data_IF_531444119582
#
_entry.id   IF_531444119582
#
_cell.length_a   1.000
_cell.length_b   1.000
_cell.length_c   1.000
_cell.angle_alpha   90.00
_cell.angle_beta   90.00
_cell.angle_gamma   90.00
#
_symmetry.space_group_name_H-M   'P 1'
#
loop_
_entity.id
_entity.type
_entity.pdbx_description
1 polymer ?
#
# COMPACT_ATOMS: atom_id res chain seq x y z
N UNK A 1 60.90 -6.26 -9.50
CA UNK A 1 60.06 -5.23 -8.90
C UNK A 1 58.81 -4.33 -9.98
N UNK A 2 57.89 -4.39 -9.46
CA UNK A 2 56.84 -5.28 -8.79
C UNK A 2 55.66 -4.62 -9.58
N UNK A 3 54.60 -5.93 -9.63
CA UNK A 3 53.34 -5.98 -9.80
C UNK A 3 51.99 -5.48 -8.70
N UNK A 4 51.10 -5.03 -8.93
CA UNK A 4 50.22 -5.09 -7.74
C UNK A 4 49.92 -3.47 -7.04
N UNK A 5 48.91 -3.02 -7.98
CA UNK A 5 48.37 -2.57 -6.74
C UNK A 5 46.09 -3.25 -7.19
N UNK A 6 46.18 -4.23 -6.48
CA UNK A 6 44.76 -4.60 -6.62
C UNK A 6 43.61 -3.48 -6.03
N UNK A 7 42.54 -3.94 -6.32
CA UNK A 7 41.64 -3.28 -5.01
C UNK A 7 41.12 -2.09 -4.96
N UNK A 8 39.60 -1.53 -4.88
CA UNK A 8 38.62 -1.34 -4.02
C UNK A 8 37.04 -1.04 -4.77
N UNK A 9 36.88 -2.01 -4.67
CA UNK A 9 34.99 -2.68 -3.71
C UNK A 9 33.99 -1.45 -4.99
N UNK A 10 33.70 -2.41 -5.88
CA UNK A 10 31.98 -2.47 -5.99
C UNK A 10 31.92 -2.88 -4.94
N UNK A 11 31.12 -1.72 -3.52
CA UNK A 11 30.25 -2.77 -2.76
C UNK A 11 29.03 -3.28 -3.24
N UNK A 12 28.87 -4.66 -3.00
CA UNK A 12 27.87 -5.42 -3.69
C UNK A 12 26.50 -4.70 -2.78
N UNK A 13 25.46 -3.64 -3.91
CA UNK A 13 24.52 -3.74 -3.68
C UNK A 13 23.27 -4.84 -2.95
N UNK A 14 23.74 -4.86 -1.51
CA UNK A 14 23.16 -6.38 -0.53
C UNK A 14 21.36 -5.89 -1.16
N UNK A 15 20.11 -6.96 -1.07
CA UNK A 15 18.96 -6.77 -1.39
C UNK A 15 18.38 -5.78 -0.73
N UNK A 16 17.16 -5.00 -0.76
CA UNK A 16 17.10 -4.02 0.02
C UNK A 16 16.39 -4.46 1.10
N UNK A 17 16.72 -3.75 2.35
CA UNK A 17 16.03 -4.40 3.97
C UNK A 17 14.50 -3.93 3.16
N UNK A 18 13.80 -4.78 2.94
CA UNK A 18 12.38 -5.02 3.23
C UNK A 18 12.23 -4.92 4.73
N UNK A 19 11.52 -4.42 5.73
CA UNK A 19 10.79 -4.88 7.03
C UNK A 19 9.46 -4.22 7.01
N UNK A 20 8.60 -5.76 6.90
CA UNK A 20 6.91 -5.34 6.92
C UNK A 20 6.65 -4.52 8.25
N UNK A 21 7.10 -5.07 9.45
CA UNK A 21 6.87 -4.15 10.34
C UNK A 21 6.91 -2.53 10.52
N UNK A 22 7.80 -1.84 9.83
CA UNK A 22 7.88 -0.57 9.47
C UNK A 22 6.47 0.09 8.57
N UNK A 23 6.19 -0.53 7.98
CA UNK A 23 4.10 0.03 7.57
C UNK A 23 3.20 0.62 8.94
N UNK A 24 3.49 1.16 9.41
CA UNK A 24 2.91 1.35 10.73
C UNK A 24 1.80 2.63 10.81
N UNK A 25 0.61 2.46 11.00
CA UNK A 25 -0.66 3.39 11.42
C UNK A 25 -0.18 4.12 12.88
N UNK A 26 -0.03 4.97 12.55
CA UNK A 26 0.66 5.91 13.70
C UNK A 26 -1.21 6.59 14.20
N UNK A 27 -1.58 6.98 13.66
CA UNK A 27 -3.41 7.64 13.82
C UNK A 27 -4.07 6.97 12.44
N UNK A 28 -5.40 6.65 13.20
CA UNK A 28 -6.28 6.40 12.05
C UNK A 28 -7.67 6.71 12.38
N UNK A 29 -8.64 7.75 11.51
CA UNK A 29 -9.74 8.92 11.99
C UNK A 29 -10.52 8.54 11.43
N UNK A 30 -11.95 8.47 11.07
CA UNK A 30 -13.03 9.09 10.10
C UNK A 30 -13.33 10.05 10.46
N UNK A 31 -13.86 11.01 9.06
CA UNK A 31 -13.95 12.58 8.49
C UNK A 31 -15.44 12.24 8.21
N UNK A 32 -16.47 12.77 9.04
CA UNK A 32 -17.94 12.60 8.88
C UNK A 32 -18.70 13.10 7.83
N UNK A 33 -18.40 14.06 7.27
CA UNK A 33 -18.89 14.86 6.58
C UNK A 33 -17.50 15.36 5.71
N UNK A 34 -18.61 17.04 5.11
CA UNK A 34 -17.53 17.64 4.03
C UNK A 34 -15.99 17.73 5.00
N UNK A 35 -15.34 17.75 4.17
CA UNK A 35 -13.92 18.11 5.14
C UNK A 35 -12.89 18.35 3.76
N UNK A 36 -11.41 19.27 3.52
CA UNK A 36 -10.65 19.24 2.95
C UNK A 36 -10.54 18.75 1.81
N UNK A 37 -10.28 17.42 2.09
CA UNK A 37 -9.82 16.12 0.37
C UNK A 37 -11.33 16.21 0.03
N UNK A 38 -12.43 15.89 0.51
CA UNK A 38 -13.71 15.56 -0.31
C UNK A 38 -14.61 16.03 0.57
N UNK A 39 -15.60 16.57 -0.26
CA UNK A 39 -16.91 17.19 0.21
C UNK A 39 -17.90 15.69 0.72
N UNK A 40 -17.44 14.86 1.09
CA UNK A 40 -17.88 13.72 1.69
C UNK A 40 -17.14 12.47 2.72
N UNK A 41 -17.63 12.09 3.66
CA UNK A 41 -17.07 11.17 4.29
C UNK A 41 -15.73 10.41 4.12
N UNK A 42 -14.38 10.66 4.82
CA UNK A 42 -12.71 10.09 4.56
C UNK A 42 -12.54 9.46 5.60
N UNK A 43 -11.90 8.48 5.53
CA UNK A 43 -11.05 7.86 6.77
C UNK A 43 -9.24 8.56 6.24
N UNK A 44 -9.11 9.42 7.21
CA UNK A 44 -7.63 9.73 7.15
C UNK A 44 -7.25 8.97 7.96
N UNK A 45 -5.71 8.39 7.43
CA UNK A 45 -4.43 8.15 8.14
C UNK A 45 -3.40 8.38 8.25
N UNK A 46 -2.65 8.39 9.42
CA UNK A 46 -1.02 8.72 9.17
C UNK A 46 -0.53 7.52 9.42
N UNK A 47 0.16 7.61 8.35
CA UNK A 47 1.31 6.37 7.96
C UNK A 47 2.52 6.59 7.86
N UNK A 48 3.35 5.35 8.63
CA UNK A 48 4.84 5.56 8.49
C UNK A 48 5.86 4.04 7.89
N UNK A 49 5.76 4.77 7.01
CA UNK A 49 7.13 3.35 6.19
C UNK A 49 8.56 3.15 6.12
N UNK A 50 8.99 3.61 6.62
CA UNK A 50 10.42 3.51 6.37
C UNK A 50 11.23 2.84 5.49
N UNK A 51 12.10 2.34 5.86
CA UNK A 51 12.54 1.57 4.31
C UNK A 51 11.96 1.07 3.39
N UNK A 52 10.41 1.08 3.43
CA UNK A 52 9.20 0.41 2.52
C UNK A 52 9.41 1.81 1.99
N UNK A 53 9.58 3.09 2.00
CA UNK A 53 9.28 4.45 1.59
C UNK A 53 9.87 4.56 0.16
N UNK A 54 11.18 3.60 -0.05
CA UNK A 54 12.54 3.83 -1.45
C UNK A 54 11.98 1.91 -1.98
N UNK A 55 10.95 1.77 -1.53
CA UNK A 55 10.94 0.15 -1.68
C UNK A 55 9.46 0.35 -2.96
N UNK A 56 9.32 -0.86 -4.35
CA UNK A 56 8.30 -0.89 -4.91
C UNK A 56 7.64 -2.47 -4.83
N UNK A 57 6.96 -2.51 -5.25
CA UNK A 57 5.97 -3.60 -5.36
C UNK A 57 7.20 -4.79 -6.11
N UNK A 58 7.78 -4.23 -7.47
CA UNK A 58 8.61 -5.38 -8.19
C UNK A 58 10.03 -5.79 -7.50
N UNK A 59 10.39 -5.12 -6.73
CA UNK A 59 11.27 -5.46 -5.56
C UNK A 59 11.00 -6.39 -4.97
N UNK A 60 9.97 -6.82 -4.16
CA UNK A 60 9.73 -7.75 -3.45
C UNK A 60 9.34 -8.80 -3.66
N UNK A 61 9.73 -9.77 -3.98
CA UNK A 61 10.20 -11.16 -4.70
C UNK A 61 8.68 -11.90 -4.45
N UNK A 62 7.70 -11.94 -5.13
CA UNK A 62 6.55 -13.03 -5.63
C UNK A 62 5.12 -12.03 -4.42
N UNK A 63 5.54 -11.10 -4.24
CA UNK A 63 4.44 -9.82 -3.91
C UNK A 63 3.30 -9.60 -4.37
N UNK A 64 3.80 -9.45 -5.94
CA UNK A 64 2.26 -9.22 -6.84
C UNK A 64 1.51 -10.17 -7.15
N UNK A 65 1.85 -11.45 -7.60
CA UNK A 65 1.21 -12.67 -7.49
C UNK A 65 0.70 -13.02 -6.42
N UNK A 66 0.96 -12.58 -4.99
CA UNK A 66 0.14 -12.90 -3.41
C UNK A 66 -0.91 -12.24 -3.46
N UNK A 67 -0.69 -10.37 -3.92
CA UNK A 67 -1.80 -9.69 -3.96
C UNK A 67 -2.90 -9.89 -4.99
N UNK A 68 -2.11 -10.46 -6.01
CA UNK A 68 -3.35 -11.04 -7.19
C UNK A 68 -4.33 -11.96 -6.29
N UNK A 69 -3.53 -13.06 -5.94
CA UNK A 69 -4.54 -14.41 -5.88
C UNK A 69 -5.41 -13.91 -4.36
N UNK A 70 -5.11 -12.98 -3.73
CA UNK A 70 -5.99 -12.59 -2.60
C UNK A 70 -6.63 -11.75 -2.62
N UNK A 71 -7.03 -10.67 -3.79
CA UNK A 71 -7.47 -9.74 -4.30
C UNK A 71 -7.80 -9.44 -5.87
N UNK A 72 -8.57 -10.63 -6.38
CA UNK A 72 -8.19 -10.80 -7.96
C UNK A 72 -9.06 -9.61 -8.19
N UNK A 73 -10.32 -8.95 -7.65
CA UNK A 73 -10.84 -8.37 -8.45
C UNK A 73 -10.32 -6.54 -8.64
N UNK A 74 -9.05 -6.68 -7.99
CA UNK A 74 -8.15 -5.67 -8.11
C UNK A 74 -7.59 -5.11 -9.51
N UNK A 75 -8.00 -6.52 -10.37
CA UNK A 75 -8.06 -5.97 -11.74
C UNK A 75 -8.64 -5.48 -12.85
N UNK A 76 -9.73 -5.30 -12.12
CA UNK A 76 -10.69 -4.44 -12.68
C UNK A 76 -10.64 -2.96 -11.66
N UNK A 77 -9.80 -2.03 -10.98
CA UNK A 77 -9.98 -1.06 -10.63
C UNK A 77 -8.69 -0.19 -11.66
N UNK A 78 -9.70 1.06 -11.47
CA UNK A 78 -9.09 2.12 -12.78
C UNK A 78 -7.85 2.94 -11.64
N UNK A 79 -6.80 2.63 -12.33
CA UNK A 79 -5.85 3.80 -11.66
C UNK A 79 -5.48 4.76 -12.42
N UNK A 80 -5.31 6.15 -11.32
CA UNK A 80 -4.57 7.18 -12.23
C UNK A 80 -4.56 7.39 -13.98
N UNK A 81 -4.36 6.24 -14.13
CA UNK A 81 -4.41 6.26 -16.15
C UNK A 81 -5.65 6.34 -16.34
N UNK A 82 -6.48 5.89 -16.18
CA UNK A 82 -8.12 6.21 -16.41
C UNK A 82 -8.31 4.83 -17.43
N UNK A 83 -7.82 3.88 -17.16
CA UNK A 83 -7.98 2.62 -17.97
C UNK A 83 -8.35 1.59 -17.01
N UNK A 84 -9.47 0.62 -17.57
CA UNK A 84 -9.52 -0.66 -16.29
C UNK A 84 -8.28 -1.49 -16.54
N UNK A 85 -7.55 -2.18 -15.47
CA UNK A 85 -6.60 -2.77 -15.74
C UNK A 85 -5.32 -1.63 -15.23
N UNK A 86 -5.86 -0.58 -15.39
CA UNK A 86 -4.48 0.56 -14.63
C UNK A 86 -3.75 0.47 -13.39
N UNK A 87 -4.81 -0.34 -12.76
CA UNK A 87 -3.44 -0.53 -11.03
C UNK A 87 -2.72 -2.13 -11.11
N UNK A 88 -3.18 -2.85 -12.35
CA UNK A 88 -2.71 -4.04 -12.27
C UNK A 88 -1.25 -3.99 -12.99
N UNK A 89 -1.27 -3.27 -14.09
CA UNK A 89 -0.04 -2.49 -15.04
C UNK A 89 1.07 -1.69 -13.94
N UNK A 90 0.77 -0.97 -13.32
CA UNK A 90 1.20 0.15 -12.24
C UNK A 90 1.96 -1.27 -11.23
N UNK A 91 1.65 -1.82 -10.82
CA UNK A 91 1.55 -3.17 -9.77
C UNK A 91 3.14 -4.44 -10.70
N UNK A 92 2.96 -4.12 -11.77
CA UNK A 92 3.95 -5.34 -12.25
C UNK A 92 5.44 -3.86 -12.85
N UNK A 93 4.88 -2.83 -12.93
CA UNK A 93 6.02 -1.77 -13.37
C UNK A 93 6.68 -1.40 -12.13
N UNK A 94 6.55 -1.62 -10.88
CA UNK A 94 6.89 -1.48 -9.59
C UNK A 94 5.71 0.07 -8.64
N UNK A 95 5.46 -0.17 -8.11
CA UNK A 95 4.55 0.99 -6.96
C UNK A 95 4.74 0.98 -5.68
N UNK A 96 4.70 2.04 -5.05
CA UNK A 96 5.37 2.23 -3.97
C UNK A 96 3.98 1.56 -2.57
N UNK A 97 4.32 1.05 -1.43
CA UNK A 97 4.17 0.44 -0.46
C UNK A 97 2.07 1.30 -0.35
N UNK A 98 2.43 2.63 0.19
CA UNK A 98 1.32 3.38 0.51
C UNK A 98 0.05 3.53 -0.74
N UNK A 99 0.63 3.63 -1.94
CA UNK A 99 -0.43 3.25 -3.24
C UNK A 99 -1.18 2.26 -3.14
N UNK A 100 -0.37 0.93 -3.04
CA UNK A 100 -0.72 -0.34 -2.51
C UNK A 100 -1.99 -0.20 -1.68
N UNK A 101 -1.90 0.40 -0.50
CA UNK A 101 -2.29 0.51 0.84
C UNK A 101 -3.84 1.23 0.01
N UNK A 102 -3.69 2.26 -0.30
CA UNK A 102 -5.09 2.98 -1.32
C UNK A 102 -5.43 1.97 -1.57
N UNK A 103 -5.25 1.47 -3.05
CA UNK A 103 -6.40 0.18 -3.25
C UNK A 103 -6.91 -0.48 -2.57
N UNK A 104 -5.86 -1.58 -1.73
CA UNK A 104 -6.21 -2.65 -1.56
C UNK A 104 -7.17 -2.42 -0.19
N UNK A 105 -7.38 -1.07 0.45
CA UNK A 105 -8.25 -0.25 1.26
C UNK A 105 -9.89 -0.06 0.99
N UNK A 106 -9.43 0.27 -0.33
CA UNK A 106 -10.49 0.33 -1.46
C UNK A 106 -11.37 -0.97 -1.89
N UNK A 107 -10.67 -1.29 -1.85
CA UNK A 107 -10.92 -2.63 -2.76
C UNK A 107 -11.53 -3.56 -1.50
N UNK A 108 -11.40 -3.87 -0.22
CA UNK A 108 -11.74 -4.19 1.17
C UNK A 108 -13.38 -3.89 1.32
N UNK A 109 -13.26 -2.79 1.07
CA UNK A 109 -14.40 -2.05 1.15
C UNK A 109 -15.50 -2.66 0.09
N UNK A 110 -15.39 -2.57 -1.14
CA UNK A 110 -15.91 -3.02 -2.31
C UNK A 110 -16.68 -4.37 -1.93
N UNK A 111 -15.33 -5.34 -1.79
CA UNK A 111 -15.82 -6.76 -1.39
C UNK A 111 -16.68 -7.01 -0.50
N UNK A 112 -16.58 -5.83 0.61
CA UNK A 112 -17.87 -5.70 2.01
C UNK A 112 -19.38 -5.01 1.21
N UNK A 113 -19.40 -4.67 0.02
CA UNK A 113 -20.32 -4.42 -0.10
C UNK A 113 -20.35 -2.45 -0.67
N UNK A 114 -19.48 -2.17 -0.23
CA UNK A 114 -19.31 -0.29 -0.12
C UNK A 114 -19.52 0.05 -1.81
N UNK A 115 -19.86 0.96 -2.30
CA UNK A 115 -19.41 1.42 -3.37
C UNK A 115 -18.55 2.89 -3.18
N UNK A 116 -16.99 2.79 -2.88
CA UNK A 116 -16.14 3.74 -2.41
C UNK A 116 -14.73 3.52 -3.82
N UNK A 117 -14.47 4.81 -4.50
CA UNK A 117 -13.71 4.77 -5.33
C UNK A 117 -12.69 6.02 -5.26
N UNK A 118 -12.77 6.65 -3.88
CA UNK A 118 -11.83 7.75 -3.94
C UNK A 118 -10.52 7.35 -3.04
N UNK A 119 -9.82 7.57 -3.40
CA UNK A 119 -8.45 7.54 -2.37
C UNK A 119 -7.76 8.78 -2.42
N UNK A 120 -6.06 8.89 -1.84
CA UNK A 120 -5.42 9.79 -2.12
C UNK A 120 -4.26 9.49 -1.23
N UNK A 121 -2.73 9.52 -1.60
CA UNK A 121 -2.14 9.28 -0.80
C UNK A 121 -1.14 10.90 -0.75
N UNK A 122 -0.47 11.64 0.19
CA UNK A 122 0.29 12.82 0.25
C UNK A 122 0.95 12.90 1.47
N UNK A 123 1.88 13.21 1.65
CA UNK A 123 2.81 13.56 2.24
C UNK A 123 2.02 14.34 3.34
N UNK A 124 2.23 14.51 4.64
CA UNK A 124 1.44 15.34 6.14
C UNK A 124 2.58 16.86 6.52
N UNK A 125 3.85 17.08 5.25
CA UNK A 125 4.80 17.60 5.88
C UNK A 125 5.44 16.95 7.10
N UNK A 126 5.70 16.45 7.99
CA UNK A 126 5.91 15.90 8.81
C UNK A 126 6.93 14.56 8.34
N UNK A 127 8.39 14.55 8.79
CA UNK A 127 9.46 13.76 8.31
C UNK A 127 8.87 12.61 8.40
N UNK A 128 9.11 11.37 7.32
CA UNK A 128 8.30 9.69 7.43
C UNK A 128 6.90 9.35 7.59
N UNK A 129 6.51 10.89 7.99
CA UNK A 129 4.78 10.57 8.07
C UNK A 129 3.88 11.40 6.61
N UNK A 130 2.87 9.63 6.46
CA UNK A 130 2.08 10.08 4.99
C UNK A 130 1.16 10.12 5.52
N UNK A 131 -0.08 10.98 4.60
CA UNK A 131 -1.35 10.43 4.91
C UNK A 131 -1.94 10.02 4.13
N UNK A 132 -2.83 9.09 3.89
CA UNK A 132 -3.37 8.36 3.24
C UNK A 132 -4.97 8.46 3.19
N UNK A 133 -5.78 8.74 2.52
CA UNK A 133 -7.08 9.03 2.37
C UNK A 133 -8.27 8.58 1.61
N UNK A 134 -9.18 7.33 2.27
CA UNK A 134 -9.77 6.29 1.54
C UNK A 134 -11.65 7.38 1.89
N UNK A 135 -12.12 7.38 0.94
CA UNK A 135 -13.37 7.10 0.91
C UNK A 135 -14.58 5.91 1.91
N UNK A 136 -15.11 6.46 2.60
CA UNK A 136 -16.21 5.02 2.95
C UNK A 136 -17.59 5.27 2.66
N UNK A 137 -18.20 4.36 3.21
CA UNK A 137 -19.83 4.69 3.52
C UNK A 137 -20.06 4.03 4.79
N UNK A 138 -19.98 2.92 5.34
CA UNK A 138 -19.99 2.50 6.95
C UNK A 138 -19.04 2.59 7.25
N UNK A 139 -18.57 3.60 8.50
CA UNK A 139 -17.46 3.87 9.16
C UNK A 139 -16.47 2.83 9.63
N UNK A 140 -16.60 1.91 10.21
CA UNK A 140 -16.79 0.78 10.82
C UNK A 140 -15.82 -0.23 9.80
N UNK A 141 -16.38 -0.21 8.52
CA UNK A 141 -16.18 -0.78 7.42
C UNK A 141 -14.87 -0.07 7.11
N UNK A 142 -14.82 1.16 6.48
CA UNK A 142 -13.62 1.78 6.26
C UNK A 142 -12.59 1.67 7.39
N UNK A 143 -13.02 1.92 8.24
CA UNK A 143 -11.41 1.80 9.41
C UNK A 143 -11.13 0.83 9.52
N UNK A 144 -11.64 -0.41 9.68
CA UNK A 144 -11.11 -1.98 9.28
C UNK A 144 -10.42 -2.22 7.86
N UNK A 145 -10.99 -1.86 7.09
CA UNK A 145 -10.22 -2.18 5.77
C UNK A 145 -8.76 -1.29 5.22
N UNK A 146 -8.58 -0.37 6.46
CA UNK A 146 -7.23 0.09 6.50
C UNK A 146 -6.25 -0.66 7.39
N UNK A 147 -6.94 -1.09 8.17
CA UNK A 147 -6.22 -2.17 9.67
C UNK A 147 -6.15 -3.31 8.45
N UNK A 148 -6.91 -4.17 7.91
CA UNK A 148 -6.45 -5.10 7.05
C UNK A 148 -5.68 -5.56 6.04
N UNK A 149 -6.05 -4.27 5.24
CA UNK A 149 -5.08 -3.83 3.73
C UNK A 149 -3.35 -3.81 4.52
N UNK A 150 -3.31 -3.08 5.72
CA UNK A 150 -1.85 -3.37 6.39
C UNK A 150 -1.58 -5.08 6.64
N UNK A 151 -2.55 -5.40 7.68
CA UNK A 151 -2.47 -7.05 7.58
C UNK A 151 -2.04 -7.64 6.47
N UNK A 152 -2.64 -7.64 5.22
CA UNK A 152 -2.48 -8.06 3.98
C UNK A 152 -1.43 -7.73 3.54
N UNK A 153 -0.78 -6.62 3.38
CA UNK A 153 0.32 -5.92 2.74
C UNK A 153 1.38 -6.58 3.39
N UNK A 154 1.46 -6.60 4.78
CA UNK A 154 2.73 -7.31 5.64
C UNK A 154 2.41 -8.60 5.24
N UNK A 155 1.39 -9.46 5.07
CA UNK A 155 2.08 -10.82 4.77
C UNK A 155 2.07 -11.04 3.03
N UNK A 156 1.63 -10.30 2.56
CA UNK A 156 2.57 -10.37 0.86
C UNK A 156 4.02 -9.86 0.77
N UNK A 157 4.37 -9.41 1.55
CA UNK A 157 5.86 -9.08 1.76
C UNK A 157 6.45 -10.28 2.92
N UNK A 158 5.83 -10.86 3.56
CA UNK A 158 7.08 -11.88 4.07
C UNK A 158 6.42 -13.36 3.69
N UNK A 159 5.69 -13.36 2.91
CA UNK A 159 4.59 -14.45 2.17
C UNK A 159 4.12 -15.61 3.48
N UNK A 160 4.05 -14.69 4.18
CA UNK A 160 2.96 -15.66 5.10
C UNK A 160 1.46 -16.02 4.23
N UNK A 161 0.99 -16.81 5.46
CA UNK A 161 -0.74 -17.29 4.84
C UNK A 161 -1.38 -16.25 5.52
N UNK A 162 -2.59 -15.64 4.33
CA UNK A 162 -3.56 -15.11 4.65
C UNK A 162 -4.68 -15.42 4.35
N UNK A 163 -6.18 -15.54 5.15
CA UNK A 163 -7.24 -15.58 4.94
C UNK A 163 -8.16 -14.26 4.78
N UNK A 164 -8.67 -14.00 3.36
CA UNK A 164 -9.73 -12.71 3.05
C UNK A 164 -10.33 -13.24 3.80
N UNK A 165 -11.38 -14.02 3.84
CA UNK A 165 -13.05 -14.63 4.62
C UNK A 165 -12.90 -13.72 5.89
N UNK A 166 -11.37 -13.63 6.64
CA UNK A 166 -11.46 -13.10 7.83
C UNK A 166 -11.68 -11.16 7.88
N UNK A 167 -11.23 -10.75 6.67
CA UNK A 167 -11.29 -8.98 6.64
C UNK A 167 -12.76 -8.99 6.28
N UNK A 168 -12.80 -7.34 7.06
CA UNK A 168 -13.40 -6.36 7.20
C UNK A 168 -15.42 -7.20 6.86
#
# INVERSE_FOLDING_TARGET
>A
MTQATDSSAAAGLGAPHVDPDELRISRLRALRGPNFWRLAPVIACDVQLGSLEDITSDQIPGFNERLRTLLPTLSEHPCSRGTVGGFLERLEEGTGILHILEHVALELQTLAGSDVSFGRVVESGDEGVWWLIVAYEEEEVGLQSVRDGVRLIRACITGAPFDIALTV
#
